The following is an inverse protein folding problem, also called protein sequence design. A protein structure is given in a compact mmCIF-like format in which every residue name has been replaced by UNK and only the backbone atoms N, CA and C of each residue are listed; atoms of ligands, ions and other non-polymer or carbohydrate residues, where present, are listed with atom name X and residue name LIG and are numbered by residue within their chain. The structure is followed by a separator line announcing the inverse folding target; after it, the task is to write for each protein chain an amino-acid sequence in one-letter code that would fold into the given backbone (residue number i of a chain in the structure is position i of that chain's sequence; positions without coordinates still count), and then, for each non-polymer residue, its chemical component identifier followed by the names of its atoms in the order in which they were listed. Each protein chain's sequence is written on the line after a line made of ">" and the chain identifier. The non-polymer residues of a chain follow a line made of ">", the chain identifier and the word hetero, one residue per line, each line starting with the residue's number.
data_IF_264506426814
#
_entry.id   IF_264506426814
#
_cell.length_a   1.000
_cell.length_b   1.000
_cell.length_c   1.000
_cell.angle_alpha   90.00
_cell.angle_beta   90.00
_cell.angle_gamma   90.00
#
_symmetry.space_group_name_H-M   'P 1'
#
loop_
_entity.id
_entity.type
_entity.pdbx_description
1 polymer ?
#
# COMPACT_ATOMS: atom_id res chain seq x y z
N UNK A 1 -34.68 42.06 -28.46
CA UNK A 1 -34.06 41.82 -27.10
C UNK A 1 -33.81 40.19 -27.01
N UNK A 2 -34.16 39.23 -27.59
CA UNK A 2 -34.21 37.91 -27.68
C UNK A 2 -32.47 37.14 -27.59
N UNK A 3 -31.90 37.22 -28.04
CA UNK A 3 -30.13 36.65 -28.28
C UNK A 3 -29.68 36.95 -26.93
N UNK A 4 -29.42 37.39 -26.48
CA UNK A 4 -28.71 37.71 -24.67
C UNK A 4 -29.22 37.01 -23.97
N UNK A 5 -30.15 36.32 -23.70
CA UNK A 5 -31.37 35.35 -22.85
C UNK A 5 -30.62 34.08 -23.76
N UNK A 6 -31.08 34.25 -24.80
CA UNK A 6 -30.11 32.40 -25.46
C UNK A 6 -29.01 32.11 -25.37
N UNK A 7 -28.41 33.20 -25.63
CA UNK A 7 -26.71 33.23 -25.58
C UNK A 7 -26.40 32.13 -24.04
N UNK A 8 -26.68 33.49 -23.26
CA UNK A 8 -26.35 32.82 -21.50
C UNK A 8 -27.32 31.31 -21.21
N UNK A 9 -28.03 30.93 -21.56
CA UNK A 9 -28.96 29.82 -21.49
C UNK A 9 -27.78 28.46 -22.00
N UNK A 10 -27.61 28.79 -23.33
CA UNK A 10 -26.75 27.80 -24.30
C UNK A 10 -24.70 27.57 -23.62
N UNK A 11 -24.88 28.79 -23.07
CA UNK A 11 -23.11 28.52 -22.24
C UNK A 11 -23.50 28.11 -21.01
N UNK A 12 -24.52 28.51 -20.07
CA UNK A 12 -24.50 27.03 -18.79
C UNK A 12 -25.25 25.93 -18.77
N UNK A 13 -25.58 25.63 -20.35
CA UNK A 13 -26.18 24.14 -20.80
C UNK A 13 -24.47 23.29 -21.03
N UNK A 14 -23.71 23.90 -21.53
CA UNK A 14 -22.51 23.90 -22.05
C UNK A 14 -21.65 23.59 -20.60
N UNK A 15 -21.61 24.38 -19.79
CA UNK A 15 -20.96 24.17 -17.82
C UNK A 15 -21.59 23.20 -17.75
N UNK A 16 -22.82 22.78 -17.76
CA UNK A 16 -24.16 21.90 -17.11
C UNK A 16 -22.96 20.61 -17.33
N UNK A 17 -22.73 20.51 -18.69
CA UNK A 17 -22.47 19.50 -19.54
C UNK A 17 -20.73 18.81 -19.24
N UNK A 18 -20.34 19.78 -18.79
CA UNK A 18 -18.58 19.54 -18.29
C UNK A 18 -18.34 19.18 -16.54
N UNK A 19 -19.66 19.28 -15.84
CA UNK A 19 -19.96 18.96 -14.04
C UNK A 19 -20.01 18.05 -14.55
N UNK A 20 -21.13 17.51 -15.78
CA UNK A 20 -21.64 15.66 -15.73
C UNK A 20 -20.26 14.85 -16.10
N UNK A 21 -19.36 15.47 -17.06
CA UNK A 21 -18.63 14.65 -17.01
C UNK A 21 -17.50 14.70 -15.77
N UNK A 22 -17.64 15.77 -15.78
CA UNK A 22 -16.43 16.00 -14.48
C UNK A 22 -16.99 14.65 -13.05
N UNK A 23 -18.15 14.96 -12.81
CA UNK A 23 -19.16 13.80 -12.24
C UNK A 23 -18.80 12.30 -12.68
N UNK A 24 -18.88 12.03 -13.76
CA UNK A 24 -18.52 10.69 -14.28
C UNK A 24 -17.20 10.26 -13.88
N UNK A 25 -16.48 11.31 -14.31
CA UNK A 25 -15.14 10.96 -14.22
C UNK A 25 -14.36 10.21 -12.55
N UNK A 26 -15.24 11.65 -11.91
CA UNK A 26 -14.91 11.26 -10.32
C UNK A 26 -15.39 10.12 -9.79
N UNK A 27 -16.59 9.53 -10.22
CA UNK A 27 -17.24 8.20 -10.17
C UNK A 27 -16.43 6.93 -10.71
N UNK A 28 -15.15 7.00 -12.13
CA UNK A 28 -14.80 6.11 -12.53
C UNK A 28 -13.08 6.10 -11.19
N UNK A 29 -13.25 7.44 -11.13
CA UNK A 29 -11.72 7.36 -10.18
C UNK A 29 -11.86 6.87 -8.79
N UNK A 30 -13.49 6.95 -8.30
CA UNK A 30 -14.03 6.06 -7.11
C UNK A 30 -14.06 4.62 -7.21
N UNK A 31 -14.21 3.97 -8.63
CA UNK A 31 -13.97 2.60 -8.74
C UNK A 31 -12.50 2.35 -9.30
N UNK A 32 -11.53 3.12 -9.06
CA UNK A 32 -10.27 2.77 -9.36
C UNK A 32 -9.86 0.95 -9.09
N UNK A 33 -9.36 0.18 -10.09
CA UNK A 33 -8.72 -1.18 -9.78
C UNK A 33 -7.34 -1.26 -9.48
N UNK A 34 -6.82 -1.99 -8.54
CA UNK A 34 -5.60 -2.45 -8.41
C UNK A 34 -4.95 -3.25 -9.93
N UNK A 35 -3.66 -3.77 -9.85
CA UNK A 35 -3.17 -4.82 -10.84
C UNK A 35 -4.11 -6.21 -10.79
N UNK A 36 -4.78 -6.35 -9.98
CA UNK A 36 -5.11 -7.83 -9.80
C UNK A 36 -6.63 -7.54 -10.20
N UNK A 37 -6.87 -6.06 -10.49
CA UNK A 37 -8.48 -5.51 -11.00
C UNK A 37 -9.32 -5.84 -9.95
N UNK A 38 -8.78 -5.61 -8.58
CA UNK A 38 -9.87 -5.48 -7.48
C UNK A 38 -10.36 -3.92 -7.21
N UNK A 39 -11.45 -3.83 -6.59
CA UNK A 39 -11.66 -2.14 -6.55
C UNK A 39 -11.25 -1.62 -4.90
N UNK A 40 -10.12 -1.17 -5.38
CA UNK A 40 -9.77 -0.65 -3.88
C UNK A 40 -10.17 -0.17 -2.80
N UNK A 41 -11.41 0.73 -3.35
CA UNK A 41 -11.66 1.40 -2.46
C UNK A 41 -13.24 0.91 -1.81
N UNK A 42 -13.58 -0.67 -2.01
CA UNK A 42 -14.79 -1.42 -2.34
C UNK A 42 -15.03 -1.67 -0.34
N UNK A 43 -14.05 -1.73 0.26
CA UNK A 43 -13.51 -2.56 1.03
C UNK A 43 -13.44 -4.17 1.17
N UNK A 44 -14.23 -5.09 1.49
CA UNK A 44 -13.80 -6.42 1.11
C UNK A 44 -14.68 -6.72 -0.21
N UNK A 45 -15.56 -6.24 -0.56
CA UNK A 45 -16.56 -6.25 -2.03
C UNK A 45 -15.58 -6.29 -2.52
N UNK A 46 -14.22 -6.19 -2.98
CA UNK A 46 -13.03 -6.09 -3.97
C UNK A 46 -13.16 -6.40 -5.15
N UNK A 47 -14.40 -7.30 -5.53
CA UNK A 47 -14.65 -7.96 -7.05
C UNK A 47 -16.01 -7.23 -7.35
N UNK A 48 -16.38 -6.37 -6.79
CA UNK A 48 -18.15 -5.62 -6.67
C UNK A 48 -17.79 -3.72 -7.35
N UNK A 49 -17.68 -2.86 -8.35
CA UNK A 49 -17.66 -1.93 -8.27
C UNK A 49 -18.41 -0.86 -6.24
N UNK A 50 -17.68 -0.02 -6.06
CA UNK A 50 -18.40 0.37 -5.15
C UNK A 50 -19.21 1.74 -5.36
N UNK A 51 -18.80 2.40 -6.58
CA UNK A 51 -19.74 3.55 -6.87
C UNK A 51 -20.66 3.00 -8.21
N UNK A 52 -21.85 3.21 -7.82
CA UNK A 52 -23.01 3.16 -9.20
C UNK A 52 -24.08 4.14 -9.38
N UNK A 53 -23.90 4.51 -10.39
CA UNK A 53 -24.54 5.88 -10.89
C UNK A 53 -25.87 5.25 -11.14
N UNK A 54 -27.02 5.89 -10.86
CA UNK A 54 -28.19 5.66 -11.37
C UNK A 54 -28.63 6.27 -12.89
N UNK A 55 -29.84 5.92 -13.42
CA UNK A 55 -30.22 6.56 -14.52
C UNK A 55 -30.53 8.29 -14.38
N UNK A 56 -30.46 8.64 -13.13
CA UNK A 56 -31.20 9.95 -13.05
C UNK A 56 -29.64 10.98 -12.74
N UNK A 57 -28.26 10.14 -12.61
CA UNK A 57 -26.67 9.96 -12.02
C UNK A 57 -26.51 10.54 -11.08
N UNK A 58 -27.40 10.02 -10.03
CA UNK A 58 -26.99 10.07 -8.22
C UNK A 58 -26.24 8.64 -8.18
N UNK A 59 -25.30 8.87 -7.61
CA UNK A 59 -24.17 8.14 -7.22
C UNK A 59 -24.41 7.10 -5.80
N UNK A 60 -24.44 6.25 -5.71
CA UNK A 60 -24.31 5.64 -4.34
C UNK A 60 -23.35 4.48 -4.15
N UNK A 61 -23.06 4.38 -2.61
CA UNK A 61 -21.50 3.90 -2.56
C UNK A 61 -22.40 2.51 -1.77
N UNK A 62 -21.87 0.91 -2.86
CA UNK A 62 -22.30 0.07 -2.45
C UNK A 62 -21.35 -0.61 -2.02
N UNK A 63 -19.96 -0.33 -1.94
CA UNK A 63 -19.42 -1.01 -1.03
C UNK A 63 -19.41 -1.46 0.49
N UNK A 64 -18.33 -2.04 1.08
CA UNK A 64 -18.30 -2.82 2.47
C UNK A 64 -17.70 -1.38 3.21
N UNK A 65 -17.75 -1.91 4.08
CA UNK A 65 -16.98 -0.94 5.80
C UNK A 65 -15.46 -1.57 6.09
N UNK A 66 -15.39 -3.14 5.30
CA UNK A 66 -14.43 -4.06 5.73
C UNK A 66 -12.79 -3.01 5.98
N UNK A 67 -12.42 -3.10 7.09
CA UNK A 67 -10.65 -2.53 6.78
C UNK A 67 -10.24 -4.12 6.69
N UNK A 68 -9.01 -3.53 5.74
CA UNK A 68 -7.84 -4.93 5.23
C UNK A 68 -6.86 -3.89 6.51
N UNK A 69 -5.93 -5.35 7.19
CA UNK A 69 -5.07 -4.88 7.98
C UNK A 69 -4.05 -5.69 7.58
N UNK A 70 -3.03 -5.27 7.97
CA UNK A 70 -1.49 -5.93 8.12
C UNK A 70 -0.68 -6.01 9.80
N UNK A 71 -0.63 -7.05 9.85
CA UNK A 71 0.26 -7.03 11.19
C UNK A 71 1.37 -6.85 10.83
N UNK A 72 2.11 -5.76 11.46
CA UNK A 72 3.58 -5.71 11.05
C UNK A 72 4.51 -5.55 12.24
N UNK A 73 3.90 -6.02 13.64
CA UNK A 73 4.80 -6.51 14.79
C UNK A 73 3.25 -7.40 15.31
N UNK A 74 4.25 -8.30 16.72
CA UNK A 74 3.33 -8.98 17.26
C UNK A 74 2.04 -7.94 17.99
N UNK A 75 2.34 -7.17 18.05
CA UNK A 75 1.55 -6.28 18.84
C UNK A 75 1.18 -4.95 18.11
N UNK A 76 1.17 -4.85 16.59
CA UNK A 76 0.81 -3.86 16.34
C UNK A 76 0.46 -3.97 14.08
N UNK A 77 -0.73 -3.64 14.55
CA UNK A 77 -1.60 -3.88 13.20
C UNK A 77 -1.60 -2.50 12.48
N UNK A 78 -1.84 -2.62 11.15
CA UNK A 78 -2.14 -1.19 10.64
C UNK A 78 -3.06 -1.27 9.15
N UNK A 79 -3.94 -0.67 9.07
CA UNK A 79 -5.04 -0.66 8.13
C UNK A 79 -4.35 -0.04 6.88
N UNK A 80 -4.46 -0.69 5.61
CA UNK A 80 -3.57 -0.50 4.73
C UNK A 80 -5.04 -0.14 3.63
N UNK A 81 -6.07 -0.15 3.68
CA UNK A 81 -6.78 0.70 2.63
C UNK A 81 -7.94 1.72 3.05
N UNK A 82 -7.91 2.20 2.41
CA UNK A 82 -9.01 3.32 2.24
C UNK A 82 -10.55 3.12 1.50
N UNK A 83 -11.66 3.17 3.01
CA UNK A 83 -12.56 3.42 2.31
C UNK A 83 -13.59 4.30 2.01
N UNK A 84 -13.92 3.76 0.23
CA UNK A 84 -14.61 4.64 -0.75
C UNK A 84 -15.54 6.01 0.52
N UNK A 85 -16.24 5.34 0.99
CA UNK A 85 -17.37 6.02 2.09
C UNK A 85 -16.58 7.48 2.53
N UNK A 86 -14.93 6.80 3.09
CA UNK A 86 -14.26 7.77 3.76
C UNK A 86 -14.07 9.05 2.91
N UNK A 87 -13.70 8.67 1.55
CA UNK A 87 -12.82 10.19 1.40
C UNK A 87 -13.82 10.41 0.05
N UNK A 88 -15.11 9.68 -0.90
CA UNK A 88 -16.15 10.55 -1.31
C UNK A 88 -17.17 9.55 -0.89
N UNK A 89 -18.18 10.33 -0.70
CA UNK A 89 -19.41 9.97 0.10
C UNK A 89 -20.54 10.63 -1.18
N UNK A 90 -21.73 10.20 -1.51
CA UNK A 90 -22.62 9.85 -2.02
C UNK A 90 -23.22 11.70 -1.93
N UNK A 91 -22.83 12.65 -0.81
CA UNK A 91 -23.24 13.78 -0.89
C UNK A 91 -22.02 14.80 -1.58
N UNK A 92 -21.29 14.15 -2.06
CA UNK A 92 -20.06 15.03 -2.86
C UNK A 92 -20.89 14.51 -4.52
N UNK A 93 -21.20 13.59 -4.89
CA UNK A 93 -22.08 13.24 -6.13
C UNK A 93 -23.25 14.22 -6.19
N UNK A 94 -24.54 14.13 -4.93
CA UNK A 94 -25.50 14.88 -5.31
C UNK A 94 -24.97 16.41 -5.57
N UNK A 95 -23.66 16.97 -4.66
CA UNK A 95 -23.65 18.34 -4.95
C UNK A 95 -23.43 18.17 -6.28
N UNK A 96 -22.74 17.76 -6.99
CA UNK A 96 -22.19 18.03 -8.61
C UNK A 96 -23.57 17.91 -9.29
N UNK A 97 -24.37 16.94 -8.80
CA UNK A 97 -25.94 16.38 -9.86
C UNK A 97 -26.71 17.87 -9.83
N UNK A 98 -26.56 18.40 -8.12
CA UNK A 98 -27.35 20.13 -8.12
C UNK A 98 -26.94 20.84 -8.88
N UNK A 99 -25.24 21.21 -8.98
CA UNK A 99 -24.99 22.08 -9.42
C UNK A 99 -25.10 22.16 -11.08
N UNK A 100 -24.95 21.27 -11.79
CA UNK A 100 -25.55 20.44 -13.10
C UNK A 100 -27.02 21.00 -13.49
N UNK A 101 -28.15 20.21 -12.36
CA UNK A 101 -29.43 21.01 -12.66
C UNK A 101 -29.68 22.60 -12.60
N UNK A 102 -28.97 23.23 -11.21
CA UNK A 102 -29.15 24.59 -11.22
C UNK A 102 -28.65 25.32 -12.23
N UNK A 103 -27.39 24.85 -12.98
CA UNK A 103 -27.03 25.43 -14.43
C UNK A 103 -28.11 25.62 -15.08
N UNK A 104 -28.62 24.06 -15.48
CA UNK A 104 -29.68 23.98 -16.32
C UNK A 104 -30.74 24.55 -16.74
N UNK A 105 -31.57 24.57 -15.56
CA UNK A 105 -33.00 25.26 -14.98
C UNK A 105 -32.54 27.08 -14.60
N UNK A 106 -31.29 27.58 -14.63
CA UNK A 106 -31.31 28.25 -14.12
C UNK A 106 -31.49 29.04 -12.84
N UNK A 107 -31.50 28.05 -11.59
CA UNK A 107 -31.63 28.32 -10.43
C UNK A 107 -30.83 28.86 -9.64
N UNK A 108 -30.85 30.25 -9.21
CA UNK A 108 -29.53 30.74 -8.40
C UNK A 108 -29.35 30.08 -6.71
N UNK A 109 -30.84 29.47 -6.55
CA UNK A 109 -30.79 29.22 -5.02
C UNK A 109 -29.78 27.85 -5.06
N UNK A 110 -30.40 27.29 -5.77
CA UNK A 110 -29.37 25.73 -6.00
C UNK A 110 -27.90 25.36 -6.45
N UNK A 111 -28.04 26.96 -7.52
CA UNK A 111 -26.08 26.85 -7.93
C UNK A 111 -25.70 27.36 -6.21
N UNK A 112 -26.56 28.88 -5.72
CA UNK A 112 -25.90 28.90 -4.35
C UNK A 112 -25.05 27.64 -2.90
N UNK A 113 -26.39 26.91 -2.93
CA UNK A 113 -25.95 25.84 -2.41
C UNK A 113 -25.23 24.34 -2.87
N UNK A 114 -25.19 24.35 -3.66
CA UNK A 114 -24.32 23.07 -4.19
C UNK A 114 -22.91 23.80 -4.29
N UNK A 115 -22.20 24.83 -4.61
CA UNK A 115 -21.48 25.54 -4.31
C UNK A 115 -20.52 25.38 -2.79
N UNK A 116 -21.77 25.81 -1.91
CA UNK A 116 -21.53 25.40 -0.84
C UNK A 116 -20.92 24.24 -0.57
N UNK A 117 -21.93 23.05 -0.49
CA UNK A 117 -21.97 21.72 -0.69
C UNK A 117 -20.71 21.02 -1.43
N UNK A 118 -19.79 21.93 -2.10
CA UNK A 118 -18.85 21.23 -2.87
C UNK A 118 -17.54 22.47 -2.24
N UNK A 119 -17.69 22.97 -1.91
CA UNK A 119 -16.91 23.71 -0.94
C UNK A 119 -16.21 22.65 0.14
N UNK A 120 -17.64 22.41 1.40
CA UNK A 120 -17.14 21.56 2.35
C UNK A 120 -17.10 20.15 1.34
N UNK A 121 -17.61 19.85 0.52
CA UNK A 121 -17.00 18.13 0.10
C UNK A 121 -15.50 18.32 0.07
N UNK A 122 -14.77 19.10 -0.54
CA UNK A 122 -13.55 19.61 -0.83
C UNK A 122 -12.36 19.37 0.18
N UNK A 123 -13.19 20.30 1.38
CA UNK A 123 -12.45 20.37 2.68
C UNK A 123 -12.58 18.67 3.33
N UNK A 124 -13.40 18.10 3.21
CA UNK A 124 -13.55 16.78 3.17
C UNK A 124 -12.71 15.65 3.18
N UNK A 125 -12.68 16.01 1.60
CA UNK A 125 -11.61 15.13 0.84
C UNK A 125 -10.44 15.23 1.26
N UNK A 126 -10.18 16.75 1.54
CA UNK A 126 -8.78 16.98 1.90
C UNK A 126 -8.42 16.53 3.04
N UNK A 127 -9.33 16.41 4.32
CA UNK A 127 -8.98 15.83 5.71
C UNK A 127 -8.98 14.54 4.98
N UNK A 128 -9.23 13.86 4.54
CA UNK A 128 -9.39 12.43 4.19
C UNK A 128 -8.11 12.06 3.64
N UNK A 129 -7.72 12.40 2.39
CA UNK A 129 -6.27 12.58 1.82
C UNK A 129 -5.21 12.84 3.05
N UNK A 130 -5.37 13.80 3.44
CA UNK A 130 -4.31 13.56 4.94
C UNK A 130 -3.98 12.86 5.54
N UNK A 131 -5.12 11.75 6.36
CA UNK A 131 -5.89 11.18 6.88
C UNK A 131 -4.54 9.77 6.28
N UNK A 132 -5.09 9.59 4.73
CA UNK A 132 -4.29 8.41 4.19
C UNK A 132 -2.44 8.87 3.92
N UNK A 133 -2.10 9.88 3.57
CA UNK A 133 -1.17 10.75 3.81
C UNK A 133 -0.39 10.25 4.73
N UNK A 134 -0.83 10.53 6.12
CA UNK A 134 -0.49 9.70 7.62
C UNK A 134 -0.42 8.29 7.63
N UNK A 135 -1.16 7.73 7.26
CA UNK A 135 -1.38 6.13 7.29
C UNK A 135 0.22 5.57 6.49
N UNK A 136 0.26 6.30 5.12
CA UNK A 136 1.02 6.11 3.94
C UNK A 136 2.64 6.26 4.90
N UNK A 137 3.04 7.49 5.53
CA UNK A 137 3.94 7.64 6.07
C UNK A 137 4.34 6.85 6.97
N UNK A 138 3.59 5.97 7.71
CA UNK A 138 3.43 5.21 8.63
C UNK A 138 3.61 3.97 8.56
N UNK A 139 3.20 3.56 7.58
CA UNK A 139 3.41 2.20 6.32
C UNK A 139 5.34 2.60 6.18
N UNK A 140 5.82 3.43 5.38
CA UNK A 140 6.47 3.27 5.23
C UNK A 140 8.32 3.65 6.04
N UNK A 141 7.70 4.31 7.22
CA UNK A 141 8.72 4.19 8.30
C UNK A 141 8.81 2.49 9.51
N UNK A 142 7.59 1.69 9.00
CA UNK A 142 7.65 0.35 9.29
C UNK A 142 8.35 -0.32 8.33
N UNK A 143 7.90 -0.43 7.00
CA UNK A 143 8.67 -1.15 6.37
C UNK A 143 10.42 -0.66 6.16
N UNK A 144 11.04 0.47 6.50
CA UNK A 144 12.31 0.67 6.60
C UNK A 144 13.03 0.01 7.99
N UNK A 145 12.17 -0.07 8.80
CA UNK A 145 12.43 -0.48 10.23
C UNK A 145 12.84 -2.46 9.83
N UNK A 146 11.49 -2.45 9.31
CA UNK A 146 11.75 -4.03 9.01
C UNK A 146 12.47 -4.93 7.91
N UNK A 147 13.02 -3.76 6.90
CA UNK A 147 14.76 -3.79 6.19
C UNK A 147 15.39 -3.88 7.58
N UNK A 148 15.83 -2.61 7.98
CA UNK A 148 17.24 -3.12 9.17
C UNK A 148 16.96 -4.32 10.00
N UNK A 149 15.74 -4.44 10.28
CA UNK A 149 15.64 -5.59 11.20
C UNK A 149 16.59 -7.15 10.18
N UNK A 150 15.75 -6.95 9.02
CA UNK A 150 15.91 -8.03 8.21
C UNK A 150 17.43 -8.57 7.49
N UNK A 151 18.34 -6.78 7.54
CA UNK A 151 19.76 -6.67 7.53
C UNK A 151 20.56 -7.35 9.07
N UNK A 152 20.19 -7.40 9.82
CA UNK A 152 20.53 -7.58 10.87
C UNK A 152 20.51 -8.84 11.47
N UNK A 153 19.13 -9.34 10.98
CA UNK A 153 18.94 -11.13 11.52
C UNK A 153 19.40 -11.79 10.08
N UNK A 154 20.06 -11.20 8.96
CA UNK A 154 21.10 -11.73 8.18
C UNK A 154 22.56 -11.69 8.44
N UNK A 155 22.76 -10.72 8.97
CA UNK A 155 24.03 -10.47 9.46
C UNK A 155 24.58 -11.74 10.46
N UNK A 156 23.72 -11.81 11.64
CA UNK A 156 23.75 -12.33 12.47
C UNK A 156 24.00 -14.31 12.09
N UNK A 157 23.26 -14.35 11.41
CA UNK A 157 23.28 -15.84 10.40
C UNK A 157 24.78 -15.68 9.96
N UNK A 158 24.94 -14.87 9.25
CA UNK A 158 26.10 -15.01 8.88
C UNK A 158 27.59 -15.18 9.79
N UNK A 159 27.29 -13.99 10.78
CA UNK A 159 28.37 -14.27 11.87
C UNK A 159 28.21 -15.85 12.59
N UNK A 160 27.42 -16.29 13.02
CA UNK A 160 27.40 -17.41 13.27
C UNK A 160 27.48 -18.96 12.32
N UNK A 161 27.49 -18.45 11.07
CA UNK A 161 27.82 -19.72 9.99
C UNK A 161 29.39 -19.28 9.84
N UNK A 162 29.98 -18.37 9.88
CA UNK A 162 31.30 -18.19 10.13
C UNK A 162 32.38 -18.54 10.96
N UNK A 163 30.97 -18.44 12.23
CA UNK A 163 31.75 -18.94 13.51
C UNK A 163 32.25 -20.62 13.46
N UNK A 164 30.77 -21.17 13.11
CA UNK A 164 30.97 -23.11 13.18
C UNK A 164 31.92 -23.14 11.93
N UNK A 165 32.33 -22.81 10.77
CA UNK A 165 33.32 -23.02 10.03
C UNK A 165 34.72 -22.72 10.32
N UNK A 166 34.89 -21.90 11.24
CA UNK A 166 35.98 -21.10 11.82
C UNK A 166 36.65 -22.22 12.94
N UNK A 167 35.72 -23.39 13.61
CA UNK A 167 35.70 -23.88 14.65
C UNK A 167 36.04 -25.26 13.82
N UNK A 168 35.34 -25.97 12.88
CA UNK A 168 35.86 -27.19 11.91
C UNK A 168 37.26 -27.19 11.13
N UNK A 169 37.41 -25.91 10.71
CA UNK A 169 39.07 -25.49 10.59
C UNK A 169 39.87 -25.49 11.54
N UNK A 170 39.56 -25.41 12.81
CA UNK A 170 40.22 -25.48 14.09
C UNK A 170 40.56 -26.77 14.61
N UNK A 171 39.70 -27.57 14.58
CA UNK A 171 38.76 -29.14 15.10
C UNK A 171 40.05 -29.72 13.79
N UNK A 172 39.65 -29.70 12.54
CA UNK A 172 41.02 -30.25 11.35
C UNK A 172 42.24 -30.13 11.58
N UNK A 173 42.50 -28.80 11.78
CA UNK A 173 43.67 -28.49 11.94
C UNK A 173 44.43 -29.64 13.28
N UNK A 174 43.66 -29.54 14.53
CA UNK A 174 43.98 -30.12 15.41
C UNK A 174 44.01 -31.36 15.21
N UNK A 175 43.53 -32.04 14.22
CA UNK A 175 43.35 -33.87 14.20
C UNK A 175 44.71 -33.81 12.89
N UNK A 176 45.14 -33.16 11.99
CA UNK A 176 45.92 -33.17 11.33
C UNK A 176 47.26 -32.81 11.82
N UNK A 177 47.03 -31.91 12.99
CA UNK A 177 48.76 -32.33 13.85
C UNK A 177 48.86 -33.30 14.21
N UNK A 178 47.62 -34.00 15.08
CA UNK A 178 47.77 -34.76 15.97
C UNK A 178 48.12 -36.12 15.07
N UNK A 179 47.56 -36.69 14.03
CA UNK A 179 48.05 -37.65 12.74
C UNK A 179 49.39 -37.33 12.31
N UNK A 180 49.88 -35.61 12.06
CA UNK A 180 51.60 -36.04 11.83
C UNK A 180 52.09 -36.53 13.01
N UNK A 181 51.75 -35.94 14.40
CA UNK A 181 52.95 -36.45 15.55
C UNK A 181 52.95 -37.54 15.79
N UNK A 182 51.80 -38.58 15.33
CA UNK A 182 51.15 -40.13 15.39
C UNK A 182 52.38 -40.87 14.79
N UNK A 183 52.30 -40.04 13.19
CA UNK A 183 53.32 -40.86 12.29
C UNK A 183 54.47 -40.25 12.60
N UNK A 184 55.04 -39.29 13.13
CA UNK A 184 56.45 -38.98 13.51
C UNK A 184 57.01 -40.10 14.42
N UNK A 185 56.12 -40.45 15.86
CA UNK A 185 56.13 -41.01 17.02
C UNK A 185 56.34 -42.77 16.33
N UNK A 186 55.73 -42.74 15.43
CA UNK A 186 55.70 -44.60 14.90
C UNK A 186 56.75 -44.43 14.05
N UNK A 187 57.18 -43.54 13.18
CA UNK A 187 58.48 -43.95 12.33
C UNK A 187 59.43 -43.77 13.38
N UNK A 188 59.71 -42.91 14.18
CA UNK A 188 60.84 -42.87 15.74
C UNK A 188 61.14 -44.74 16.21
N UNK A 189 59.44 -44.82 16.59
CA UNK A 189 59.87 -46.24 16.98
C UNK A 189 59.79 -47.20 16.24
N UNK A 190 59.50 -47.28 14.96
CA UNK A 190 59.68 -48.10 13.95
C UNK A 190 61.70 -48.39 13.81
N UNK A 191 62.04 -47.01 13.74
CA UNK A 191 63.72 -47.25 13.55
C UNK A 191 64.12 -47.66 15.07
N UNK A 192 63.66 -47.73 16.09
CA UNK A 192 64.47 -48.07 17.22
C UNK A 192 64.18 -49.72 17.28
N UNK A 193 63.26 -49.94 16.74
CA UNK A 193 62.99 -51.47 16.87
C UNK A 193 63.77 -52.29 15.80
N UNK A 194 63.75 -51.38 14.32
CA UNK A 194 64.60 -51.89 13.62
C UNK A 194 66.17 -52.14 14.10
N UNK A 195 66.96 -51.47 14.86
CA UNK A 195 67.82 -51.23 15.43
C UNK A 195 68.59 -52.30 16.31
N UNK A 196 67.41 -52.88 16.88
CA UNK A 196 66.93 -53.75 17.71
C UNK A 196 67.13 -55.69 17.48
N UNK A 197 66.30 -55.23 16.10
CA UNK A 197 66.10 -56.92 15.24
C UNK A 197 67.72 -56.54 14.39
N UNK A 198 68.73 -56.10 14.22
CA UNK A 198 70.42 -56.59 13.72
C UNK A 198 71.53 -56.42 14.86
N UNK A 199 70.99 -57.33 16.29
CA UNK A 199 71.97 -58.01 16.61
C UNK A 199 71.73 -59.22 17.19
#
# INVERSE_FOLDING_TARGET
>A
MGANGTMVAEDRAVLGAEIEELRKELTRLGNTRDINGDYIFAGNRIKSPPYVENGSGDVAYVGDFGRLSVNVSDTRSIAINTLGSELLRPEEFSAMLSLEQGLKTNDLSLLQDSIGQLKDSSDRISVSFGSMAGRFSALNSQEELLEDTSLRIQQIISENKDLDYAKAITELSRESLALQALQASFTKISQLTLFNFMR
#
